data_IF_352478715447
#
_entry.id   IF_352478715447
#
_cell.length_a   1.000
_cell.length_b   1.000
_cell.length_c   1.000
_cell.angle_alpha   90.00
_cell.angle_beta   90.00
_cell.angle_gamma   90.00
#
_symmetry.space_group_name_H-M   'P 1'
#
loop_
_entity.id
_entity.type
_entity.pdbx_description
1 polymer ?
#
# COMPACT_ATOMS: atom_id res chain seq x y z
N UNK A 1 -21.00 -10.62 6.65
CA UNK A 1 -20.59 -9.14 6.52
C UNK A 1 -18.92 -9.47 5.80
N UNK A 2 -18.21 -9.04 5.03
CA UNK A 2 -17.00 -8.96 4.42
C UNK A 2 -16.46 -7.33 4.88
N UNK A 3 -15.30 -7.20 5.81
CA UNK A 3 -15.17 -6.38 6.38
C UNK A 3 -13.51 -5.94 5.28
N UNK A 4 -13.57 -4.85 4.86
CA UNK A 4 -12.00 -4.37 3.66
C UNK A 4 -11.96 -3.31 4.31
N UNK A 5 -11.05 -3.38 4.53
CA UNK A 5 -9.94 -2.22 4.87
C UNK A 5 -9.11 -1.17 3.56
N UNK A 6 -9.06 0.23 4.08
CA UNK A 6 -8.18 0.78 2.77
C UNK A 6 -7.31 1.46 2.98
N UNK A 7 -6.21 1.38 2.61
CA UNK A 7 -5.00 2.29 2.50
C UNK A 7 -4.56 2.40 1.34
N UNK A 8 -4.67 4.09 1.31
CA UNK A 8 -3.78 4.89 0.51
C UNK A 8 -2.43 5.09 0.42
N UNK A 9 -1.71 4.35 -0.53
CA UNK A 9 0.18 4.28 -0.13
C UNK A 9 0.93 5.16 -0.86
N UNK A 10 1.31 6.18 -0.16
CA UNK A 10 2.13 7.77 -0.26
C UNK A 10 3.72 7.71 0.21
N UNK A 11 4.52 8.81 0.32
CA UNK A 11 5.35 8.92 0.86
C UNK A 11 5.70 8.95 2.58
N UNK A 12 4.07 9.50 3.18
CA UNK A 12 4.07 9.86 4.44
C UNK A 12 3.55 8.53 5.42
N UNK A 13 3.10 7.31 4.68
CA UNK A 13 2.52 6.16 5.41
C UNK A 13 3.17 4.63 4.75
N UNK A 14 3.57 4.86 3.88
CA UNK A 14 4.23 3.34 2.87
C UNK A 14 4.86 2.71 3.59
N UNK A 15 5.52 3.10 4.67
CA UNK A 15 6.82 1.95 5.57
C UNK A 15 5.80 1.79 6.32
N UNK A 16 4.41 2.16 7.08
CA UNK A 16 3.40 1.66 7.76
C UNK A 16 2.90 0.18 6.99
N UNK A 17 2.80 -0.15 5.95
CA UNK A 17 1.92 -1.23 5.60
C UNK A 17 1.88 -2.42 5.93
N UNK A 18 3.19 -3.03 6.11
CA UNK A 18 3.12 -4.35 7.46
C UNK A 18 2.37 -3.97 8.20
N UNK A 19 2.85 -3.36 9.43
CA UNK A 19 1.76 -2.81 10.16
C UNK A 19 0.55 -2.91 10.22
N UNK A 20 0.22 -2.23 8.95
CA UNK A 20 -1.29 -2.05 8.95
C UNK A 20 -1.61 -3.52 8.73
N UNK A 21 -1.00 -4.26 8.32
CA UNK A 21 -1.63 -5.49 7.96
C UNK A 21 -1.82 -6.23 8.81
N UNK A 22 -0.87 -6.24 10.03
CA UNK A 22 -0.96 -6.43 11.24
C UNK A 22 -2.25 -6.21 12.21
N UNK A 23 -2.00 -5.29 11.45
CA UNK A 23 -3.17 -4.32 12.43
C UNK A 23 -4.63 -5.05 11.98
N UNK A 24 -4.63 -5.37 10.85
CA UNK A 24 -6.49 -5.69 10.16
C UNK A 24 -6.56 -7.16 10.52
N UNK A 25 -5.61 -8.08 10.56
CA UNK A 25 -5.12 -9.58 10.82
C UNK A 25 -6.04 -9.69 12.27
N UNK A 26 -5.57 -8.76 13.17
CA UNK A 26 -6.11 -8.67 14.56
C UNK A 26 -7.37 -7.97 15.23
N UNK A 27 -7.62 -7.44 13.98
CA UNK A 27 -9.19 -6.51 14.12
C UNK A 27 -10.17 -7.59 13.52
N UNK A 28 -9.86 -8.92 12.19
CA UNK A 28 -10.49 -9.64 11.97
C UNK A 28 -10.96 -9.46 10.59
N UNK A 29 -10.37 -8.24 9.62
CA UNK A 29 -11.18 -7.93 8.55
C UNK A 29 -10.30 -8.78 7.66
N UNK A 30 -11.57 -8.89 6.62
CA UNK A 30 -11.18 -10.20 5.30
C UNK A 30 -10.38 -9.52 4.47
N UNK A 31 -10.25 -8.41 4.40
CA UNK A 31 -9.63 -8.53 2.92
C UNK A 31 -8.83 -6.77 3.29
N UNK A 32 -7.81 -6.63 2.91
CA UNK A 32 -6.62 -5.33 2.62
C UNK A 32 -6.68 -4.64 1.38
N UNK A 33 -6.77 -3.44 1.46
CA UNK A 33 -6.82 -3.08 -0.23
C UNK A 33 -6.11 -1.77 -0.21
N UNK A 34 -4.80 -1.87 -0.79
CA UNK A 34 -3.30 -1.25 -0.81
C UNK A 34 -3.92 -0.28 -2.30
N UNK A 35 -3.95 1.07 -2.05
CA UNK A 35 -4.22 1.52 -3.26
C UNK A 35 -3.49 2.91 -3.60
N UNK A 36 -2.78 2.99 -4.81
CA UNK A 36 -1.56 4.08 -4.97
C UNK A 36 -2.20 4.99 -4.92
N UNK A 37 -1.59 6.39 -4.14
CA UNK A 37 -2.09 7.35 -5.06
C UNK A 37 -2.16 7.60 -6.52
N UNK A 38 -2.96 8.50 -6.90
CA UNK A 38 -3.50 8.89 -7.76
C UNK A 38 -3.64 10.55 -7.86
N UNK A 39 -3.06 10.94 -9.25
CA UNK A 39 -2.74 12.46 -9.08
C UNK A 39 -4.74 12.85 -10.04
N UNK A 40 -5.18 13.59 -9.35
CA UNK A 40 -6.89 13.77 -9.76
C UNK A 40 -6.50 15.07 -9.91
N UNK A 41 -5.68 16.08 -10.22
CA UNK A 41 -5.18 17.09 -10.31
C UNK A 41 -5.25 17.96 -9.48
N UNK A 42 -5.00 17.59 -8.43
CA UNK A 42 -4.37 18.02 -6.69
C UNK A 42 -3.10 18.28 -6.61
N UNK A 43 -2.02 17.85 -7.49
CA UNK A 43 -0.55 17.79 -7.62
C UNK A 43 -0.25 18.76 -8.76
N UNK A 44 1.16 18.94 -8.46
CA UNK A 44 1.98 19.58 -9.69
C UNK A 44 1.99 18.20 -10.09
N UNK A 45 2.87 18.10 -11.04
CA UNK A 45 3.58 17.06 -11.24
C UNK A 45 4.60 16.52 -10.31
N UNK A 46 5.97 17.61 -10.06
CA UNK A 46 6.92 17.23 -9.45
C UNK A 46 6.04 16.79 -7.95
N UNK A 47 5.18 17.64 -7.25
CA UNK A 47 4.79 17.28 -5.92
C UNK A 47 3.87 15.49 -6.20
N UNK A 48 3.45 15.49 -7.08
CA UNK A 48 2.98 13.65 -7.17
C UNK A 48 4.08 12.68 -7.53
N UNK A 49 5.27 13.02 -8.57
CA UNK A 49 6.24 11.87 -7.85
C UNK A 49 6.86 12.37 -6.59
N UNK A 50 6.45 13.21 -5.62
CA UNK A 50 7.30 12.82 -4.78
C UNK A 50 6.76 12.57 -3.95
N UNK A 51 5.41 12.77 -4.13
CA UNK A 51 4.17 12.22 -2.80
C UNK A 51 4.11 10.41 -3.44
N UNK A 52 3.92 9.76 -4.39
CA UNK A 52 3.83 8.81 -5.40
C UNK A 52 4.95 8.04 -5.38
N UNK A 53 5.55 6.99 -3.83
CA UNK A 53 6.16 6.23 -4.25
C UNK A 53 6.46 4.86 -4.65
N UNK A 54 5.37 4.60 -5.64
CA UNK A 54 4.99 3.65 -6.33
C UNK A 54 5.64 4.16 -7.92
N UNK A 55 5.91 5.54 -8.35
CA UNK A 55 6.10 6.08 -9.35
C UNK A 55 7.84 5.91 -8.92
N UNK A 56 8.46 5.67 -10.70
CA UNK A 56 9.59 5.09 -10.52
C UNK A 56 10.67 6.44 -10.44
N UNK A 57 10.56 7.25 -10.83
CA UNK A 57 11.09 8.60 -9.93
C UNK A 57 11.32 8.95 -8.65
N UNK A 58 10.54 8.82 -7.76
CA UNK A 58 10.39 8.87 -6.85
C UNK A 58 11.43 8.08 -5.92
N UNK A 59 12.25 9.13 -4.76
CA UNK A 59 13.36 8.81 -4.28
C UNK A 59 13.63 7.46 -3.40
N UNK A 60 12.38 6.92 -2.72
CA UNK A 60 11.88 5.95 -1.83
C UNK A 60 11.23 4.71 -2.94
N UNK A 61 11.07 5.03 -4.15
CA UNK A 61 10.98 3.54 -5.01
C UNK A 61 11.21 2.39 -4.53
N UNK A 62 12.65 2.08 -4.49
CA UNK A 62 13.33 0.81 -4.10
C UNK A 62 12.89 0.69 -2.87
N UNK A 63 12.45 1.57 -1.99
CA UNK A 63 12.78 1.00 -0.45
C UNK A 63 11.00 0.30 -0.47
N UNK A 64 10.17 1.26 -1.06
CA UNK A 64 8.62 0.44 -1.30
C UNK A 64 8.81 -0.99 -2.19
N UNK A 65 9.42 -0.71 -3.07
CA UNK A 65 9.14 -2.57 -3.53
C UNK A 65 9.68 -3.55 -2.95
N UNK A 66 10.77 -2.93 -1.71
CA UNK A 66 11.27 -3.73 -1.09
C UNK A 66 10.20 -4.44 -0.05
N UNK A 67 9.19 -3.93 0.59
CA UNK A 67 7.94 -3.49 1.42
C UNK A 67 6.85 -4.13 0.76
N UNK A 68 6.42 -3.89 -0.56
CA UNK A 68 5.23 -4.14 -1.21
C UNK A 68 6.14 -6.09 -1.63
N UNK A 69 7.15 -6.23 -1.91
CA UNK A 69 7.98 -8.21 -1.65
C UNK A 69 7.59 -8.40 -0.37
N UNK A 70 8.19 -7.93 1.01
CA UNK A 70 7.90 -8.50 2.27
C UNK A 70 6.39 -8.47 2.16
N UNK A 71 5.12 -7.34 2.03
CA UNK A 71 3.61 -7.69 2.30
C UNK A 71 2.65 -8.61 0.86
N UNK A 72 3.38 -8.84 0.05
CA UNK A 72 3.28 -10.23 -0.83
C UNK A 72 3.19 -11.08 -0.09
N UNK A 73 4.59 -11.31 0.76
CA UNK A 73 5.13 -12.99 1.25
C UNK A 73 4.21 -12.98 1.91
N UNK A 74 3.67 -12.22 2.84
CA UNK A 74 2.83 -12.46 4.27
C UNK A 74 1.15 -12.75 3.77
N UNK A 75 1.09 -11.84 2.34
CA UNK A 75 -0.25 -12.20 1.65
C UNK A 75 -0.70 -14.02 1.67
N UNK A 76 0.37 -15.10 1.68
CA UNK A 76 0.57 -16.20 1.11
C UNK A 76 0.21 -17.42 2.45
N UNK A 77 0.41 -16.28 3.99
CA UNK A 77 0.07 -16.54 4.89
C UNK A 77 -1.28 -17.09 4.88
N UNK A 78 -2.11 -18.34 5.46
CA UNK A 78 -3.62 -18.40 5.74
C UNK A 78 -4.33 -17.57 6.62
N UNK A 79 -3.40 -17.38 7.54
CA UNK A 79 -3.79 -16.08 8.66
C UNK A 79 -3.87 -14.91 8.13
N UNK A 80 -3.79 -14.45 7.30
CA UNK A 80 -3.44 -13.20 6.84
C UNK A 80 -5.24 -12.73 5.97
N UNK A 81 -5.12 -11.27 6.15
CA UNK A 81 -6.57 -10.83 5.28
C UNK A 81 -6.40 -11.56 3.71
N UNK A 82 -6.80 -11.29 2.67
CA UNK A 82 -7.06 -11.19 1.47
C UNK A 82 -6.03 -9.59 1.22
N UNK A 83 -5.54 -9.49 0.74
CA UNK A 83 -4.45 -8.63 0.04
C UNK A 83 -4.81 -7.90 -1.37
N UNK A 84 -5.13 -7.17 -1.88
CA UNK A 84 -5.25 -6.40 -3.12
C UNK A 84 -4.41 -5.11 -3.14
N UNK A 85 -4.21 -5.14 -4.28
CA UNK A 85 -2.94 -4.00 -5.37
C UNK A 85 -3.93 -3.21 -5.61
N UNK A 86 -4.35 -1.96 -5.81
CA UNK A 86 -4.70 -0.95 -7.08
C UNK A 86 -4.07 -0.33 -7.76
N UNK A 87 -3.56 -0.25 -9.10
CA UNK A 87 -2.80 0.35 -9.76
C UNK A 87 -1.29 0.73 -9.25
N UNK A 88 -1.05 -0.45 -9.40
CA UNK A 88 0.79 -0.40 -8.67
C UNK A 88 1.36 -0.93 -10.00
N UNK A 89 0.82 -1.61 -10.53
CA UNK A 89 1.81 -1.73 -11.96
C UNK A 89 1.57 -1.20 -13.43
#
# INVERSE_FOLDING_TARGET
MRLVLNFCVQKANFEEMEDFLTLASKLGYDEVYFQRLLNWGLFSASQYIESDVAHPKNEYNLRFRHIISRVKKRASDQRAPSIRFGVFE
#
